data_IF_880564803149
#
_entry.id   IF_880564803149
#
_cell.length_a   1.000
_cell.length_b   1.000
_cell.length_c   1.000
_cell.angle_alpha   90.00
_cell.angle_beta   90.00
_cell.angle_gamma   90.00
#
_symmetry.space_group_name_H-M   'P 1'
#
loop_
_entity.id
_entity.type
_entity.pdbx_description
1 polymer ?
#
# COMPACT_ATOMS: atom_id res chain seq x y z
N UNK A 1 3.54 -11.55 -1.91
CA UNK A 1 3.45 -10.59 -3.18
C UNK A 1 5.02 -10.15 -3.25
N UNK A 2 5.78 -9.93 -4.45
CA UNK A 2 6.69 -9.73 -4.61
C UNK A 2 7.17 -8.23 -4.44
N UNK A 3 7.44 -7.54 -3.23
CA UNK A 3 7.37 -6.26 -3.39
C UNK A 3 8.32 -5.28 -4.14
N UNK A 4 9.33 -6.29 -4.72
CA UNK A 4 10.54 -5.41 -5.97
C UNK A 4 9.52 -5.59 -7.10
N UNK A 5 8.99 -6.60 -7.43
CA UNK A 5 8.14 -6.74 -8.87
C UNK A 5 6.83 -5.63 -8.75
N UNK A 6 6.00 -5.37 -7.41
CA UNK A 6 5.32 -4.08 -7.56
C UNK A 6 6.08 -3.26 -7.77
N UNK A 7 6.72 -2.51 -6.91
CA UNK A 7 7.08 -1.31 -7.15
C UNK A 7 7.97 -1.12 -8.64
N UNK A 8 8.41 -1.54 -9.47
CA UNK A 8 8.78 -1.09 -10.77
C UNK A 8 7.97 -1.69 -11.23
N UNK A 9 7.00 -2.22 -11.09
CA UNK A 9 5.81 -2.07 -12.43
C UNK A 9 4.92 -0.79 -12.56
N UNK A 10 4.82 -0.81 -10.70
CA UNK A 10 3.99 0.91 -11.05
C UNK A 10 4.33 2.44 -10.69
N UNK A 11 5.56 2.26 -10.39
CA UNK A 11 6.17 3.29 -10.04
C UNK A 11 7.89 3.85 -10.96
N UNK A 12 7.45 5.02 -11.25
CA UNK A 12 8.57 6.02 -11.29
C UNK A 12 9.88 5.67 -10.77
N UNK A 13 11.38 5.59 -11.31
CA UNK A 13 11.96 5.75 -10.18
C UNK A 13 12.32 6.30 -9.00
N UNK A 14 11.69 7.82 -9.02
CA UNK A 14 11.89 9.11 -8.46
C UNK A 14 10.04 9.44 -7.78
N UNK A 15 9.99 8.16 -7.82
CA UNK A 15 8.28 8.66 -7.27
C UNK A 15 8.64 8.51 -5.54
N UNK A 16 7.43 9.22 -4.84
CA UNK A 16 7.23 9.20 -3.38
C UNK A 16 6.12 8.61 -3.01
N UNK A 17 6.10 8.19 -1.75
CA UNK A 17 4.78 7.54 -1.36
C UNK A 17 4.93 7.93 0.04
N UNK A 18 3.38 8.27 0.54
CA UNK A 18 2.93 9.34 1.55
C UNK A 18 2.31 7.44 2.49
N UNK A 19 2.25 7.13 3.37
CA UNK A 19 1.36 6.10 4.07
C UNK A 19 0.69 6.93 5.46
N UNK A 20 -0.13 6.73 5.35
CA UNK A 20 -1.37 7.45 6.72
C UNK A 20 -0.40 9.02 6.84
N UNK A 21 -0.35 9.10 8.28
CA UNK A 21 0.23 10.85 8.76
C UNK A 21 1.80 10.26 8.45
N UNK A 22 2.71 9.67 8.04
CA UNK A 22 3.72 9.39 8.19
C UNK A 22 4.50 10.48 7.41
N UNK A 23 5.96 11.09 7.07
CA UNK A 23 7.00 11.75 6.40
C UNK A 23 6.34 10.86 4.79
N UNK A 24 6.25 11.74 3.69
CA UNK A 24 6.84 10.86 1.82
C UNK A 24 7.88 10.51 2.27
N UNK A 25 7.97 9.81 1.32
CA UNK A 25 9.62 8.65 1.55
C UNK A 25 9.57 9.12 -0.44
N UNK A 26 10.90 8.29 -0.39
CA UNK A 26 11.31 7.78 -2.15
C UNK A 26 10.82 6.31 -2.06
N UNK A 27 10.63 5.72 -3.51
CA UNK A 27 10.28 4.80 -3.75
C UNK A 27 11.31 3.52 -3.13
N UNK A 28 12.65 3.83 -3.45
CA UNK A 28 13.75 3.44 -2.89
C UNK A 28 13.53 2.88 -1.37
N UNK A 29 13.50 4.05 -0.30
CA UNK A 29 13.21 3.81 1.09
C UNK A 29 11.76 3.27 1.85
N UNK A 30 11.31 2.88 0.33
CA UNK A 30 9.83 2.59 1.30
C UNK A 30 9.88 1.30 0.41
N UNK A 31 10.61 1.01 -0.26
CA UNK A 31 11.00 -0.54 -0.59
C UNK A 31 11.20 -1.60 0.47
N UNK A 32 12.01 -1.20 1.78
CA UNK A 32 12.47 -1.57 2.94
C UNK A 32 11.58 -1.97 3.95
N UNK A 33 10.56 -0.81 4.10
CA UNK A 33 9.91 -0.77 5.04
C UNK A 33 8.46 -1.78 4.81
N UNK A 34 7.99 -1.57 3.25
CA UNK A 34 7.20 -2.28 2.85
C UNK A 34 7.51 -3.84 2.81
N UNK A 35 8.81 -4.55 2.56
CA UNK A 35 9.64 -5.84 2.70
C UNK A 35 9.22 -6.50 4.70
N UNK A 36 9.70 -5.26 5.33
CA UNK A 36 9.77 -5.24 6.49
C UNK A 36 8.45 -5.87 7.49
N UNK A 37 7.34 -4.78 6.89
CA UNK A 37 6.22 -4.76 7.28
C UNK A 37 5.32 -6.36 6.36
N UNK A 38 5.27 -6.55 5.36
CA UNK A 38 4.52 -7.02 4.38
C UNK A 38 4.90 -8.95 5.31
N UNK A 39 6.20 -9.22 5.20
CA UNK A 39 6.64 -10.11 6.22
C UNK A 39 5.95 -10.86 7.56
N UNK A 40 5.51 -9.32 8.29
CA UNK A 40 4.34 -10.13 9.64
C UNK A 40 2.74 -10.62 9.01
N UNK A 41 2.67 -10.39 8.21
CA UNK A 41 1.47 -10.89 7.20
C UNK A 41 0.97 -12.38 6.87
N UNK A 42 0.38 -12.76 6.98
CA UNK A 42 -0.45 -14.10 5.93
C UNK A 42 -1.18 -13.74 4.86
N UNK A 43 -1.58 -12.75 5.11
CA UNK A 43 -2.33 -11.84 4.10
C UNK A 43 -2.69 -10.31 4.49
N UNK A 44 -2.69 -9.71 2.89
CA UNK A 44 -3.17 -8.84 2.53
C UNK A 44 -3.41 -8.43 0.93
N UNK A 45 -4.97 -8.45 1.08
CA UNK A 45 -5.80 -8.19 -0.16
C UNK A 45 -6.53 -7.07 0.06
N UNK A 46 -7.07 -6.34 -0.82
CA UNK A 46 -7.65 -5.11 -1.20
C UNK A 46 -9.14 -5.60 -2.02
N UNK A 47 -10.49 -5.02 -1.23
CA UNK A 47 -11.32 -5.09 -1.50
C UNK A 47 -11.95 -3.79 -2.42
N UNK A 48 -12.07 -3.69 -3.66
CA UNK A 48 -12.09 -2.08 -4.90
C UNK A 48 -13.16 -2.05 -4.62
N UNK A 49 -13.50 -0.98 -4.01
CA UNK A 49 -14.91 -0.17 -4.33
C UNK A 49 -15.49 0.11 -5.46
N UNK A 50 -14.12 1.28 -6.07
CA UNK A 50 -13.89 1.72 -7.24
C UNK A 50 -12.91 2.33 -7.24
N UNK A 51 -12.58 2.48 -8.81
CA UNK A 51 -11.01 3.01 -9.23
C UNK A 51 -11.47 4.45 -10.31
N UNK A 52 -11.20 5.68 -10.12
CA UNK A 52 -11.81 6.33 -10.69
C UNK A 52 -10.35 6.89 -11.50
N UNK A 53 -10.30 7.68 -12.93
CA UNK A 53 -8.90 8.16 -13.81
C UNK A 53 -9.42 9.57 -13.84
N UNK A 54 -9.40 10.15 -13.12
CA UNK A 54 -9.56 11.87 -13.56
C UNK A 54 -7.67 12.63 -13.98
N UNK A 55 -7.67 12.13 -15.11
CA UNK A 55 -6.20 12.72 -15.79
C UNK A 55 -5.75 14.10 -14.67
N UNK A 56 -4.54 13.93 -13.96
CA UNK A 56 -3.68 12.98 -14.18
C UNK A 56 -3.51 11.72 -13.06
N UNK A 57 -4.96 12.18 -12.32
CA UNK A 57 -4.74 11.28 -11.12
C UNK A 57 -5.95 10.05 -11.05
N UNK A 58 -5.19 9.17 -10.46
CA UNK A 58 -5.90 7.66 -10.49
C UNK A 58 -6.47 7.95 -8.72
N UNK A 59 -7.76 7.63 -8.61
CA UNK A 59 -8.70 7.78 -7.18
C UNK A 59 -8.70 6.34 -6.82
N UNK A 60 -8.64 5.24 -5.85
CA UNK A 60 -8.41 4.15 -5.62
C UNK A 60 -8.74 4.27 -4.16
N UNK A 61 -10.26 3.38 -4.23
CA UNK A 61 -10.71 3.45 -3.04
C UNK A 61 -11.12 2.24 -2.60
N UNK A 62 -11.12 1.31 -1.21
CA UNK A 62 -11.10 0.02 -1.14
C UNK A 62 -11.03 -0.25 0.27
N UNK A 63 -11.40 -1.53 0.85
CA UNK A 63 -11.36 -1.99 2.11
C UNK A 63 -9.91 -2.68 2.00
N UNK A 64 -8.22 -2.16 2.72
CA UNK A 64 -7.74 -3.51 2.81
C UNK A 64 -8.07 -3.99 3.73
N UNK A 65 -7.39 -5.62 3.65
CA UNK A 65 -7.83 -6.91 4.27
C UNK A 65 -6.40 -7.29 5.15
N UNK A 66 -6.39 -7.33 6.43
CA UNK A 66 -5.02 -7.57 6.35
C UNK A 66 -5.24 -8.85 7.52
N UNK A 67 -4.25 -10.13 7.41
CA UNK A 67 -3.94 -11.37 7.99
C UNK A 67 -2.58 -10.96 8.92
N UNK A 68 -2.92 -10.74 10.22
CA UNK A 68 -1.58 -11.03 10.84
C UNK A 68 -1.28 -12.11 10.74
N UNK A 69 0.62 -12.17 10.65
CA UNK A 69 0.91 -13.68 11.04
C UNK A 69 0.40 -14.43 12.05
N UNK A 70 -0.10 -15.76 11.75
CA UNK A 70 -0.44 -17.10 12.42
C UNK A 70 -2.01 -16.14 13.52
N UNK A 71 -2.63 -15.70 12.88
CA UNK A 71 -4.40 -15.05 12.91
C UNK A 71 -5.18 -16.20 12.47
N UNK A 72 -5.97 -16.52 13.25
CA UNK A 72 -7.05 -17.48 11.61
C UNK A 72 -8.09 -16.14 10.61
N UNK A 73 -8.29 -16.71 9.89
CA UNK A 73 -8.61 -15.76 8.74
C UNK A 73 -9.86 -16.07 8.77
N UNK A 74 -10.48 -16.45 9.57
CA UNK A 74 -12.21 -16.66 9.55
C UNK A 74 -12.41 -15.48 11.09
N UNK A 75 -12.12 -15.34 12.00
CA UNK A 75 -12.31 -14.29 13.15
C UNK A 75 -11.35 -13.05 13.41
N UNK A 76 -10.38 -13.20 12.80
CA UNK A 76 -8.98 -12.48 13.24
C UNK A 76 -8.52 -11.55 12.26
N UNK A 77 -9.21 -11.23 10.75
CA UNK A 77 -8.54 -10.94 9.68
C UNK A 77 -9.48 -9.44 9.99
N UNK A 78 -8.55 -8.14 9.65
CA UNK A 78 -9.06 -6.65 10.10
C UNK A 78 -9.20 -6.26 8.86
N UNK A 79 -10.21 -5.44 9.03
CA UNK A 79 -10.63 -4.47 7.52
C UNK A 79 -10.62 -3.27 7.77
N UNK A 80 -9.87 -2.29 7.11
CA UNK A 80 -9.65 -0.81 7.13
C UNK A 80 -10.34 -0.24 5.80
N UNK A 81 -11.16 0.82 5.64
CA UNK A 81 -11.28 1.48 4.68
C UNK A 81 -10.00 2.13 4.07
N UNK A 82 -9.24 2.55 3.08
CA UNK A 82 -8.78 2.93 2.76
C UNK A 82 -9.11 3.80 1.07
N UNK A 83 -8.20 4.98 0.96
CA UNK A 83 -8.64 6.05 -0.07
C UNK A 83 -6.75 5.68 -0.58
N UNK A 84 -6.32 5.59 -2.29
CA UNK A 84 -5.11 6.14 -2.40
C UNK A 84 -5.18 7.39 -3.72
N UNK A 85 -4.46 8.21 -3.48
CA UNK A 85 -4.07 8.84 -4.80
C UNK A 85 -2.94 8.78 -5.12
N UNK A 86 -3.21 8.73 -6.73
CA UNK A 86 -1.81 8.49 -7.31
C UNK A 86 -1.76 9.11 -8.97
N UNK A 87 -0.73 9.75 -8.76
CA UNK A 87 -0.51 10.80 -9.79
C UNK A 87 0.49 10.24 -10.98
N UNK A 88 -0.11 9.72 -11.93
CA UNK A 88 0.03 9.08 -13.08
C UNK A 88 1.58 10.41 -14.00
N UNK A 89 2.17 9.70 -14.82
CA UNK A 89 2.88 10.11 -15.55
C UNK A 89 3.56 9.16 -16.84
N UNK A 90 3.72 9.55 -17.86
CA UNK A 90 4.39 8.12 -18.84
C UNK A 90 6.13 9.09 -18.68
N UNK A 91 6.68 7.37 -18.18
CA UNK A 91 8.17 7.25 -17.85
C UNK A 91 8.95 7.27 -19.42
N UNK A 92 10.34 7.15 -19.37
CA UNK A 92 10.83 7.06 -20.43
C UNK A 92 10.58 6.27 -21.95
N UNK A 93 9.84 5.38 -21.32
CA UNK A 93 9.63 3.71 -22.41
C UNK A 93 7.98 4.01 -22.71
N UNK A 94 7.04 5.17 -22.08
CA UNK A 94 5.88 5.45 -22.79
C UNK A 94 4.60 4.93 -21.71
N UNK A 95 5.42 4.30 -20.28
CA UNK A 95 4.44 3.45 -19.51
C UNK A 95 3.90 4.56 -18.92
N UNK A 96 2.19 4.66 -18.11
CA UNK A 96 2.02 5.14 -17.77
C UNK A 96 1.99 5.16 -16.26
N UNK A 97 2.79 5.08 -15.39
CA UNK A 97 3.24 5.18 -13.94
C UNK A 97 3.31 6.26 -12.47
N UNK A 98 2.93 5.39 -11.32
CA UNK A 98 3.24 7.08 -10.38
C UNK A 98 4.27 7.52 -10.18
N UNK A 99 4.86 8.52 -10.15
CA UNK A 99 5.65 9.47 -9.48
C UNK A 99 5.12 9.94 -8.00
N UNK A 100 3.81 9.61 -7.96
CA UNK A 100 3.29 10.29 -6.30
C UNK A 100 2.53 9.60 -6.13
N UNK A 101 2.20 8.68 -4.68
CA UNK A 101 1.21 8.26 -3.94
C UNK A 101 0.94 8.84 -2.70
N UNK A 102 -0.01 8.99 -2.15
CA UNK A 102 -0.71 9.06 -1.05
C UNK A 102 -1.88 8.28 -0.45
N UNK A 103 -1.39 7.58 0.64
CA UNK A 103 -2.56 6.56 0.87
C UNK A 103 -2.99 7.13 2.78
N UNK A 104 -4.36 7.35 2.10
CA UNK A 104 -5.43 7.91 3.28
C UNK A 104 -5.76 6.60 4.23
N UNK A 105 -5.62 6.43 5.49
CA UNK A 105 -5.56 4.85 6.24
C UNK A 105 -5.04 5.34 7.76
N UNK A 106 -6.21 4.41 8.37
CA UNK A 106 -6.10 4.30 9.89
C UNK A 106 -4.90 2.64 9.90
N UNK A 107 -3.73 2.77 9.75
CA UNK A 107 -3.23 1.11 10.21
C UNK A 107 -3.05 1.65 11.63
N UNK A 108 -3.91 1.96 12.70
CA UNK A 108 -3.40 1.49 14.22
C UNK A 108 -3.87 0.18 15.05
N UNK A 109 -5.12 -0.20 14.07
CA UNK A 109 -5.63 -1.92 14.45
C UNK A 109 -4.36 -2.76 13.96
N UNK A 110 -4.18 -2.52 12.91
CA UNK A 110 -3.07 -3.63 12.37
C UNK A 110 -1.81 -3.53 13.40
N UNK A 111 -1.11 -2.21 13.78
CA UNK A 111 -0.16 -2.23 14.41
C UNK A 111 0.19 -2.90 15.70
N UNK A 112 -1.50 -2.69 16.21
CA UNK A 112 -1.59 -3.00 17.62
C UNK A 112 -1.48 -4.41 17.37
N UNK A 113 -2.52 -4.93 16.38
CA UNK A 113 -2.10 -6.47 16.68
C UNK A 113 -0.26 -7.36 16.46
N UNK A 114 -0.07 -6.09 15.44
CA UNK A 114 1.38 -7.12 15.37
C UNK A 114 1.92 -6.76 16.77
N UNK A 115 1.91 -5.98 17.71
CA UNK A 115 2.49 -5.31 18.82
C UNK A 115 1.79 -6.92 19.62
N UNK A 116 0.84 -6.93 19.66
CA UNK A 116 0.30 -8.18 20.64
C UNK A 116 0.87 -9.88 20.04
N UNK A 117 0.82 -9.80 19.04
CA UNK A 117 1.72 -11.18 18.37
C UNK A 117 2.66 -11.05 18.53
N UNK A 118 3.87 -9.78 19.37
CA UNK A 118 5.33 -9.46 19.40
C UNK A 118 6.01 -9.54 17.95
N UNK A 119 5.62 -9.30 17.01
CA UNK A 119 6.08 -9.28 16.03
C UNK A 119 6.87 -7.70 15.52
#
# INVERSE_FOLDING_TARGET
>A
MDVDAWLERFYTEDATIQYANSPAVSVADARKVFKEIWAKFDGLEHDIIHVDYASPCIYHRCIVRYLVKGDDPRTQEIKIPALATMLMRKDANGNLKSYKMEVFIDPSPVFARISEKGL
#
